data_IF_901039768044
#
_entry.id   IF_901039768044
#
_cell.length_a   1.000
_cell.length_b   1.000
_cell.length_c   1.000
_cell.angle_alpha   90.00
_cell.angle_beta   90.00
_cell.angle_gamma   90.00
#
_symmetry.space_group_name_H-M   'P 1'
#
loop_
_entity.id
_entity.type
_entity.pdbx_description
1 polymer ?
#
# COMPACT_ATOMS: atom_id res chain seq x y z
N UNK A 1 -0.56 10.83 -8.22
CA UNK A 1 -1.03 10.00 -7.02
C UNK A 1 -0.01 10.50 -5.82
N UNK A 2 -0.82 10.99 -4.59
CA UNK A 2 0.10 11.55 -3.38
C UNK A 2 1.29 10.07 -3.41
N UNK A 3 2.17 11.39 -2.70
CA UNK A 3 3.50 10.36 -2.41
C UNK A 3 3.40 9.70 -1.36
N UNK A 4 3.36 8.48 -1.08
CA UNK A 4 2.95 7.60 0.49
C UNK A 4 4.15 8.05 1.03
N UNK A 5 5.56 7.47 0.25
CA UNK A 5 7.15 7.62 0.89
C UNK A 5 7.07 8.88 1.97
N UNK A 6 6.16 10.15 1.97
CA UNK A 6 6.24 10.49 2.81
C UNK A 6 5.47 10.77 3.96
N UNK A 7 3.86 10.53 4.02
CA UNK A 7 3.57 10.30 5.36
C UNK A 7 3.24 9.02 5.80
N UNK A 8 3.72 7.73 5.10
CA UNK A 8 3.40 6.46 5.34
C UNK A 8 4.82 5.54 5.72
N UNK A 9 4.92 5.04 6.69
CA UNK A 9 5.71 3.80 7.20
C UNK A 9 5.17 2.39 7.12
N UNK A 10 6.01 1.63 6.67
CA UNK A 10 5.61 -0.02 6.29
C UNK A 10 6.34 -0.70 7.02
N UNK A 11 5.85 -1.34 7.76
CA UNK A 11 6.58 -2.58 8.22
C UNK A 11 6.00 -4.19 7.98
N UNK A 12 7.13 -4.72 7.36
CA UNK A 12 6.59 -5.91 6.51
C UNK A 12 6.96 -7.41 7.44
N UNK A 13 6.02 -7.88 7.84
CA UNK A 13 5.76 -9.76 8.21
C UNK A 13 5.80 -10.89 7.35
N UNK A 14 5.90 -11.81 7.54
CA UNK A 14 5.86 -13.51 6.81
C UNK A 14 4.62 -13.56 6.53
N UNK A 15 3.61 -13.13 6.91
CA UNK A 15 2.07 -12.93 7.08
C UNK A 15 1.35 -12.21 6.78
N UNK A 16 1.96 -10.97 6.66
CA UNK A 16 0.82 -9.28 6.54
C UNK A 16 2.24 -7.92 6.99
N UNK A 17 1.33 -6.99 7.04
CA UNK A 17 1.90 -5.82 7.34
C UNK A 17 1.67 -4.89 8.08
N UNK A 18 2.00 -3.97 8.74
CA UNK A 18 1.27 -2.56 9.31
C UNK A 18 2.30 -1.70 8.69
N UNK A 19 1.07 -0.90 8.10
CA UNK A 19 1.21 1.03 7.73
C UNK A 19 1.05 1.41 8.90
N UNK A 20 1.67 2.34 9.16
CA UNK A 20 1.33 3.16 10.10
C UNK A 20 1.93 4.70 9.16
N UNK A 21 0.46 6.13 9.58
CA UNK A 21 1.10 7.35 9.21
C UNK A 21 2.09 8.07 10.11
N UNK A 22 3.00 8.65 9.61
CA UNK A 22 4.40 9.31 10.16
C UNK A 22 3.37 10.40 11.37
N UNK A 23 2.86 11.17 10.72
CA UNK A 23 2.15 12.11 11.36
C UNK A 23 0.88 12.06 12.22
N UNK A 24 0.24 11.13 12.11
CA UNK A 24 -1.09 10.32 12.52
C UNK A 24 -0.98 9.31 13.74
N UNK A 25 -1.77 9.17 14.28
CA UNK A 25 -1.69 8.11 15.53
C UNK A 25 -2.52 7.15 14.61
N UNK A 26 -1.98 6.59 13.81
CA UNK A 26 -2.99 5.69 12.48
C UNK A 26 -2.26 4.59 12.08
N UNK A 27 -2.45 3.03 12.78
CA UNK A 27 -2.11 1.83 11.94
C UNK A 27 -3.19 1.15 11.42
N UNK A 28 -2.88 0.36 10.09
CA UNK A 28 -3.44 -0.04 9.14
C UNK A 28 -2.75 -1.14 9.19
N UNK A 29 -3.48 -2.45 9.69
CA UNK A 29 -3.34 -3.99 9.41
C UNK A 29 -3.49 -3.95 7.93
N UNK A 30 -2.32 -4.77 7.66
CA UNK A 30 -2.27 -5.25 5.98
C UNK A 30 -2.11 -7.03 5.87
N UNK A 31 -2.92 -7.43 4.72
CA UNK A 31 -2.65 -8.64 5.08
C UNK A 31 -1.21 -9.29 3.71
N UNK A 32 -0.89 -10.16 3.57
CA UNK A 32 0.56 -10.12 2.96
C UNK A 32 0.68 -9.49 1.65
N UNK A 33 -0.83 -9.47 0.55
CA UNK A 33 -0.44 -9.07 -1.39
C UNK A 33 -0.24 -7.47 -0.55
N UNK A 34 -1.14 -7.03 0.13
CA UNK A 34 -1.03 -5.35 0.53
C UNK A 34 -0.23 -4.78 1.18
N UNK A 35 0.68 -6.07 2.41
CA UNK A 35 1.93 -5.11 2.57
C UNK A 35 2.93 -5.38 1.44
N UNK A 36 3.14 -6.28 0.50
CA UNK A 36 4.42 -6.35 -0.60
C UNK A 36 3.54 -4.86 -1.26
N UNK A 37 2.83 -4.47 -1.84
CA UNK A 37 2.45 -3.07 -2.49
C UNK A 37 2.98 -1.95 -1.75
N UNK A 38 2.22 -2.06 -0.17
CA UNK A 38 2.15 -0.80 0.69
C UNK A 38 4.09 -0.62 0.92
N UNK A 39 4.71 -1.56 1.23
CA UNK A 39 6.44 -1.42 1.22
C UNK A 39 7.02 -0.58 0.08
N UNK A 40 6.54 -1.14 -1.46
CA UNK A 40 7.04 -0.89 -2.71
C UNK A 40 6.53 0.83 -3.06
N UNK A 41 5.26 0.99 -2.45
CA UNK A 41 4.57 2.67 -2.66
C UNK A 41 5.68 3.45 -1.97
N UNK A 42 5.84 3.09 -0.34
CA UNK A 42 6.04 3.92 0.65
C UNK A 42 8.03 3.99 0.89
N UNK A 43 8.53 3.00 -0.78
CA UNK A 43 10.12 3.23 -0.56
C UNK A 43 10.24 4.21 -2.00
N UNK A 44 9.44 4.79 -2.42
CA UNK A 44 9.28 6.00 -3.78
C UNK A 44 9.07 4.97 -4.88
N UNK A 45 8.10 3.22 -5.09
CA UNK A 45 8.36 3.44 -6.17
C UNK A 45 7.11 3.58 -6.53
N UNK A 46 6.93 3.38 -8.10
CA UNK A 46 5.94 4.04 -9.42
C UNK A 46 5.00 2.79 -9.18
N UNK A 47 3.60 3.21 -9.03
CA UNK A 47 2.44 2.56 -9.70
C UNK A 47 2.64 1.49 -10.81
N UNK A 48 2.99 2.33 -11.69
CA UNK A 48 3.23 1.00 -13.07
C UNK A 48 4.38 -0.07 -12.63
N UNK A 49 5.49 0.09 -12.00
CA UNK A 49 6.47 -0.26 -11.70
C UNK A 49 6.07 -1.60 -10.77
N UNK A 50 5.36 -0.83 -9.76
CA UNK A 50 4.67 -1.85 -8.50
C UNK A 50 3.98 -3.15 -9.15
N UNK A 51 2.69 -2.41 -10.01
CA UNK A 51 1.79 -3.12 -10.61
C UNK A 51 2.44 -4.36 -11.89
N UNK A 52 3.58 -3.95 -12.27
CA UNK A 52 4.24 -5.25 -13.60
C UNK A 52 5.03 -6.53 -12.64
N UNK A 53 5.50 -5.88 -10.98
CA UNK A 53 6.44 -6.63 -10.32
C UNK A 53 5.26 -7.57 -9.41
N UNK A 54 4.00 -6.75 -8.85
CA UNK A 54 3.16 -8.03 -8.47
C UNK A 54 2.71 -8.76 -9.29
N UNK A 55 2.12 -8.40 -10.52
CA UNK A 55 1.71 -9.78 -12.02
C UNK A 55 2.61 -10.21 -11.95
N UNK A 56 3.96 -10.53 -11.92
CA UNK A 56 5.07 -11.26 -11.69
C UNK A 56 5.50 -12.08 -10.48
N UNK A 57 5.53 -11.68 -9.24
CA UNK A 57 5.57 -11.80 -8.35
C UNK A 57 4.34 -13.17 -7.29
N UNK A 58 3.07 -12.47 -8.35
CA UNK A 58 2.21 -13.36 -7.57
C UNK A 58 1.50 -13.88 -8.69
N UNK A 59 2.03 -14.36 -10.06
CA UNK A 59 1.27 -14.84 -10.80
C UNK A 59 -0.31 -14.47 -10.92
N UNK A 60 -0.51 -13.23 -11.28
CA UNK A 60 -1.59 -12.73 -11.91
C UNK A 60 -1.33 -12.29 -12.79
N UNK A 61 -2.59 -11.45 -13.80
CA UNK A 61 -2.86 -10.51 -14.78
C UNK A 61 -2.36 -9.46 -14.56
N UNK A 62 -1.88 -8.30 -15.25
CA UNK A 62 -1.72 -7.09 -15.09
C UNK A 62 -3.10 -6.31 -14.71
N UNK A 63 -3.53 -6.72 -15.29
CA UNK A 63 -5.22 -6.18 -14.88
C UNK A 63 -5.92 -6.05 -13.67
N UNK A 64 -5.28 -7.52 -12.82
CA UNK A 64 -5.96 -7.89 -11.67
C UNK A 64 -5.08 -7.01 -10.50
N UNK A 65 -3.32 -7.44 -11.09
CA UNK A 65 -2.59 -6.42 -10.63
C UNK A 65 -2.88 -4.68 -10.45
N UNK A 66 -3.31 -4.38 -11.29
CA UNK A 66 -3.45 -2.97 -11.09
C UNK A 66 -4.65 -2.53 -10.30
N UNK A 67 -5.97 -3.14 -10.39
CA UNK A 67 -6.93 -3.50 -9.70
C UNK A 67 -6.55 -3.04 -8.06
N UNK A 68 -5.72 -4.54 -7.73
CA UNK A 68 -5.36 -4.88 -6.18
C UNK A 68 -4.43 -3.57 -5.97
N UNK A 69 -3.25 -2.66 -6.89
CA UNK A 69 -2.51 -1.71 -6.41
C UNK A 69 -3.43 -0.72 -6.08
N UNK A 70 -4.14 -0.26 -7.44
CA UNK A 70 -5.35 0.88 -7.15
C UNK A 70 -6.13 0.66 -5.87
N UNK A 71 -6.68 -0.51 -5.32
CA UNK A 71 -7.35 -0.94 -3.95
C UNK A 71 -7.18 -0.66 -2.77
N UNK A 72 -5.75 -1.06 -2.99
CA UNK A 72 -4.47 -0.86 -1.39
C UNK A 72 -4.36 -0.03 -1.74
N UNK A 73 -4.09 1.04 -2.60
CA UNK A 73 -4.10 2.73 -2.19
C UNK A 73 -5.13 3.44 -2.22
N UNK A 74 -6.21 3.13 -2.64
CA UNK A 74 -7.86 3.53 -2.00
C UNK A 74 -8.37 3.77 -0.50
N UNK A 75 -7.60 2.17 0.05
CA UNK A 75 -7.67 1.81 1.63
C UNK A 75 -6.92 2.34 2.21
N UNK A 76 -6.08 3.05 1.77
CA UNK A 76 -4.96 3.93 2.90
C UNK A 76 -5.65 5.45 2.62
N UNK A 77 -5.67 5.60 1.53
CA UNK A 77 -6.60 7.09 1.65
C UNK A 77 -7.56 7.10 2.30
N UNK A 78 -8.31 6.54 2.37
CA UNK A 78 -9.91 6.53 3.25
C UNK A 78 -9.19 6.02 4.71
N UNK A 79 -8.29 5.12 4.99
CA UNK A 79 -8.31 5.61 6.32
C UNK A 79 -7.67 6.36 7.08
N UNK A 80 -6.67 7.19 5.94
CA UNK A 80 -6.22 8.39 6.20
C UNK A 80 -7.63 10.09 6.48
N UNK A 81 -8.47 10.00 5.54
CA UNK A 81 -9.17 10.57 5.12
C UNK A 81 -10.72 10.22 6.68
N UNK A 82 -10.50 8.93 7.02
CA UNK A 82 -11.13 8.60 8.41
C UNK A 82 -10.88 9.54 9.48
N UNK A 83 -9.56 9.27 9.81
CA UNK A 83 -9.26 10.39 10.81
C UNK A 83 -9.04 11.61 11.22
N UNK A 84 -9.22 12.42 9.92
CA UNK A 84 -9.61 13.83 9.77
C UNK A 84 -10.55 14.08 10.27
N UNK A 85 -11.98 13.29 10.48
CA UNK A 85 -13.37 13.75 10.38
C UNK A 85 -13.66 13.66 11.96
N UNK A 86 -12.81 13.52 13.07
CA UNK A 86 -12.66 13.24 14.79
C UNK A 86 -12.08 14.87 14.82
#
# INVERSE_FOLDING_TARGET
MADLSASWRCKVFCDGGIAMHVDRALFVKLNRSAAWVVDRLVRGASSDGTVQEYAKSFGVSTDQAAQEVAAVGAQLLAAESAVQTQ
#
